data_IF_781369463652
#
_entry.id   IF_781369463652
#
_cell.length_a   1.000
_cell.length_b   1.000
_cell.length_c   1.000
_cell.angle_alpha   90.00
_cell.angle_beta   90.00
_cell.angle_gamma   90.00
#
_symmetry.space_group_name_H-M   'P 1'
#
loop_
_entity.id
_entity.type
_entity.pdbx_description
1 polymer ?
#
# COMPACT_ATOMS: atom_id res chain seq x y z
N UNK A 1 -15.21 25.47 15.54
CA UNK A 1 -15.46 24.45 14.48
C UNK A 1 -14.36 24.19 14.05
N UNK A 2 -13.00 24.78 14.60
CA UNK A 2 -11.56 24.12 13.74
C UNK A 2 -10.92 22.94 14.12
N UNK A 3 -11.33 22.53 15.40
CA UNK A 3 -11.14 21.37 16.15
C UNK A 3 -11.28 19.97 15.37
N UNK A 4 -12.45 19.98 14.79
CA UNK A 4 -13.01 19.04 14.21
C UNK A 4 -12.12 18.74 12.79
N UNK A 5 -11.94 19.88 11.70
CA UNK A 5 -11.17 20.08 10.85
C UNK A 5 -9.63 19.10 11.14
N UNK A 6 -8.95 19.74 12.03
CA UNK A 6 -7.90 19.41 12.54
C UNK A 6 -8.04 17.97 12.70
N UNK A 7 -8.85 17.49 13.68
CA UNK A 7 -8.75 15.94 13.77
C UNK A 7 -9.23 14.64 12.03
N UNK A 8 -10.18 15.55 11.42
CA UNK A 8 -10.34 14.69 10.40
C UNK A 8 -8.78 14.92 9.28
N UNK A 9 -7.79 16.40 9.43
CA UNK A 9 -6.88 16.21 8.67
C UNK A 9 -5.99 15.44 9.21
N UNK A 10 -5.81 15.05 10.31
CA UNK A 10 -4.96 14.03 10.86
C UNK A 10 -4.95 12.68 10.90
N UNK A 11 -6.35 12.20 10.61
CA UNK A 11 -6.72 10.74 10.20
C UNK A 11 -6.69 10.92 8.86
N UNK A 12 -6.15 11.50 8.05
CA UNK A 12 -5.99 11.55 6.64
C UNK A 12 -4.71 11.42 6.60
N UNK A 13 -3.94 12.40 7.09
CA UNK A 13 -2.35 11.65 7.26
C UNK A 13 -2.04 10.93 7.97
N UNK A 14 -2.60 9.87 8.42
CA UNK A 14 -2.28 8.80 9.65
C UNK A 14 -2.74 7.47 8.80
N UNK A 15 -3.75 7.62 7.98
CA UNK A 15 -4.11 6.39 6.65
C UNK A 15 -2.99 6.62 5.81
N UNK A 16 -2.58 7.78 5.13
CA UNK A 16 -1.34 8.14 3.81
C UNK A 16 -0.44 7.44 5.02
N UNK A 17 -0.11 7.81 5.84
CA UNK A 17 1.38 7.27 6.40
C UNK A 17 1.04 5.13 6.41
N UNK A 18 0.26 5.19 6.74
CA UNK A 18 -0.14 3.83 7.24
C UNK A 18 -0.18 2.85 5.84
N UNK A 19 -0.59 3.26 4.85
CA UNK A 19 -0.66 3.03 3.28
C UNK A 19 0.74 2.74 2.62
N UNK A 20 0.38 1.03 2.53
CA UNK A 20 1.77 1.01 1.68
C UNK A 20 1.95 1.84 0.04
N UNK A 21 2.82 1.99 -0.33
CA UNK A 21 3.17 2.18 -1.63
C UNK A 21 3.40 1.43 -2.42
N UNK A 22 2.26 1.07 -3.07
CA UNK A 22 2.66 -0.09 -4.88
C UNK A 22 3.03 0.91 -5.96
N UNK A 23 4.03 0.05 -6.76
CA UNK A 23 4.73 0.30 -7.57
C UNK A 23 4.84 -0.39 -8.48
N UNK A 24 4.38 -0.57 -9.98
CA UNK A 24 4.37 -1.43 -10.60
C UNK A 24 5.24 -1.41 -11.94
N UNK A 25 6.51 -2.58 -12.02
CA UNK A 25 7.77 -2.24 -12.61
C UNK A 25 7.76 -2.93 -14.25
N UNK A 26 6.78 -3.09 -14.82
CA UNK A 26 6.85 -3.75 -16.23
C UNK A 26 8.21 -3.56 -16.85
N UNK A 27 8.95 -2.94 -17.03
CA UNK A 27 10.54 -2.80 -17.45
C UNK A 27 11.64 -3.63 -17.06
N UNK A 28 11.50 -4.36 -15.57
CA UNK A 28 12.51 -4.96 -15.27
C UNK A 28 12.39 -5.97 -15.80
N UNK A 29 11.45 -7.15 -15.82
CA UNK A 29 11.17 -8.12 -16.87
C UNK A 29 10.13 -8.34 -17.91
N UNK A 30 10.43 -9.20 -19.06
CA UNK A 30 9.08 -9.44 -20.24
C UNK A 30 8.21 -10.20 -20.14
N UNK A 31 8.61 -11.02 -18.88
CA UNK A 31 7.98 -12.51 -18.91
C UNK A 31 6.94 -12.49 -17.28
N UNK A 32 7.24 -11.04 -16.65
CA UNK A 32 6.79 -10.79 -15.11
C UNK A 32 6.47 -9.72 -14.53
N UNK A 33 4.92 -9.69 -14.44
CA UNK A 33 4.97 -8.33 -13.89
C UNK A 33 5.49 -8.09 -12.34
N UNK A 34 6.70 -6.78 -12.13
CA UNK A 34 7.45 -6.94 -10.48
C UNK A 34 6.45 -5.65 -10.06
N UNK A 35 5.76 -5.85 -8.76
CA UNK A 35 5.16 -5.52 -7.96
C UNK A 35 5.82 -5.07 -6.39
N UNK A 36 6.54 -3.65 -6.48
CA UNK A 36 7.52 -3.33 -5.46
C UNK A 36 6.53 -2.76 -4.57
N UNK A 37 6.52 -3.01 -2.89
CA UNK A 37 5.45 -2.91 -2.28
C UNK A 37 6.56 -2.49 -1.11
N UNK A 38 6.22 -1.04 -0.75
CA UNK A 38 6.96 -0.20 0.37
C UNK A 38 6.31 -0.15 1.03
N UNK A 39 6.53 -0.39 2.59
CA UNK A 39 5.53 -0.24 3.69
C UNK A 39 6.69 0.51 4.82
N UNK A 40 6.31 1.90 5.33
CA UNK A 40 6.75 2.59 6.81
C UNK A 40 6.09 1.79 8.08
N UNK A 41 5.03 1.33 8.02
CA UNK A 41 5.08 -0.14 9.56
C UNK A 41 3.96 -1.16 9.11
N UNK A 42 4.30 -2.19 9.26
CA UNK A 42 3.20 -3.27 9.81
C UNK A 42 4.36 -4.53 9.32
N UNK A 43 4.46 -5.99 10.41
CA UNK A 43 4.51 -6.91 10.07
C UNK A 43 3.76 -7.25 9.12
N UNK A 44 3.81 -8.30 7.86
CA UNK A 44 3.02 -8.79 7.09
C UNK A 44 2.00 -8.12 6.03
N UNK A 45 2.23 -7.06 5.73
CA UNK A 45 1.45 -6.60 4.89
C UNK A 45 2.03 -7.06 3.31
N UNK A 46 3.31 -7.76 3.45
CA UNK A 46 4.04 -8.34 1.78
C UNK A 46 2.99 -9.52 1.93
N UNK A 47 2.38 -10.38 2.90
CA UNK A 47 2.04 -11.48 2.96
C UNK A 47 0.61 -11.52 2.99
N UNK A 48 0.21 -10.50 3.28
CA UNK A 48 -1.87 -9.57 2.32
C UNK A 48 -1.54 -9.60 0.87
N UNK A 49 -0.29 -8.47 0.61
CA UNK A 49 -0.21 -8.11 -0.58
C UNK A 49 -0.14 -9.56 -1.69
N UNK A 50 0.42 -10.37 -1.30
CA UNK A 50 0.96 -12.06 -1.69
C UNK A 50 -0.08 -12.09 -2.10
N UNK A 51 -0.80 -12.84 -1.17
CA UNK A 51 -2.61 -13.11 -1.29
C UNK A 51 -3.48 -12.69 -2.03
N UNK A 52 -3.82 -11.50 -1.43
CA UNK A 52 -4.40 -10.44 -2.60
C UNK A 52 -4.21 -10.72 -4.00
N UNK A 53 -3.03 -10.41 -4.40
CA UNK A 53 -2.48 -11.21 -5.65
C UNK A 53 -2.58 -12.36 -6.55
N UNK A 54 -3.07 -13.26 -5.42
CA UNK A 54 -2.83 -14.66 -5.81
C UNK A 54 -4.53 -14.84 -5.82
N UNK A 55 -5.34 -14.40 -5.30
CA UNK A 55 -6.61 -14.77 -4.87
C UNK A 55 -7.73 -14.29 -6.49
N UNK A 56 -6.26 -13.03 -7.19
CA UNK A 56 -7.16 -12.38 -8.27
C UNK A 56 -7.08 -13.27 -9.25
N UNK A 57 -6.24 -14.00 -9.38
CA UNK A 57 -5.09 -15.36 -10.37
C UNK A 57 -6.53 -16.66 -10.25
N UNK A 58 -7.24 -16.90 -9.66
CA UNK A 58 -7.52 -17.67 -9.39
C UNK A 58 -9.33 -17.76 -10.44
#
# INVERSE_FOLDING_TARGET
MEWQTSLDEYEKLVKRMNAPRVVIDNAVCPTATVVKVDSARKAGILLEAVQMLTDLTC
#
